data_IF_215796193445
#
_entry.id   IF_215796193445
#
_cell.length_a   1.000
_cell.length_b   1.000
_cell.length_c   1.000
_cell.angle_alpha   90.00
_cell.angle_beta   90.00
_cell.angle_gamma   90.00
#
_symmetry.space_group_name_H-M   'P 1'
#
loop_
_entity.id
_entity.type
_entity.pdbx_description
1 polymer ?
#
# COMPACT_ATOMS: atom_id res chain seq x y z
N UNK A 1 39.10 39.46 -51.66
CA UNK A 1 38.53 38.25 -52.25
C UNK A 1 39.55 37.56 -52.11
N UNK A 2 39.11 36.81 -51.01
CA UNK A 2 37.86 35.82 -50.77
C UNK A 2 37.85 35.15 -49.12
N UNK A 3 36.62 35.71 -48.15
CA UNK A 3 36.98 35.33 -46.91
C UNK A 3 35.87 34.57 -46.54
N UNK A 4 36.04 33.24 -46.95
CA UNK A 4 35.02 32.28 -46.69
C UNK A 4 35.63 30.51 -46.71
N UNK A 5 36.73 30.21 -46.13
CA UNK A 5 37.32 28.66 -46.22
C UNK A 5 38.21 28.34 -44.57
N UNK A 6 37.72 29.01 -43.62
CA UNK A 6 37.81 29.02 -43.14
C UNK A 6 36.87 28.60 -41.14
N UNK A 7 35.60 27.84 -41.25
CA UNK A 7 35.19 27.65 -40.60
C UNK A 7 34.11 26.36 -40.42
N UNK A 8 34.43 25.53 -41.33
CA UNK A 8 33.73 24.29 -41.52
C UNK A 8 34.00 23.35 -41.43
N UNK A 9 35.09 23.09 -40.37
CA UNK A 9 36.01 21.89 -39.34
C UNK A 9 35.67 21.73 -38.81
N UNK A 10 35.80 22.58 -37.22
CA UNK A 10 35.76 22.67 -35.98
C UNK A 10 34.75 22.18 -35.25
N UNK A 11 33.45 22.01 -35.65
CA UNK A 11 32.10 21.91 -34.71
C UNK A 11 31.11 20.70 -35.09
N UNK A 12 31.99 19.15 -35.70
CA UNK A 12 31.26 18.15 -36.45
C UNK A 12 32.14 17.06 -35.02
N UNK A 13 33.20 17.53 -34.68
CA UNK A 13 33.69 15.95 -34.08
C UNK A 13 33.07 15.99 -32.30
N UNK A 14 33.33 17.33 -31.58
CA UNK A 14 33.27 17.66 -30.40
C UNK A 14 32.06 17.74 -29.84
N UNK A 15 30.89 18.09 -30.77
CA UNK A 15 29.56 18.28 -29.87
C UNK A 15 29.02 16.45 -29.78
N UNK A 16 28.81 16.11 -30.50
CA UNK A 16 28.39 14.67 -30.04
C UNK A 16 28.88 13.75 -29.17
N UNK A 17 30.25 13.79 -28.89
CA UNK A 17 30.40 13.27 -27.55
C UNK A 17 30.35 13.76 -26.45
N UNK A 18 29.89 15.03 -26.26
CA UNK A 18 29.31 15.42 -24.78
C UNK A 18 27.83 15.29 -24.55
N UNK A 19 27.00 15.42 -26.07
CA UNK A 19 25.79 14.44 -25.67
C UNK A 19 25.72 13.62 -25.75
N UNK A 20 26.14 12.62 -26.00
CA UNK A 20 26.43 11.09 -25.73
C UNK A 20 26.65 10.59 -24.54
N UNK A 21 27.74 11.44 -23.87
CA UNK A 21 27.84 10.90 -22.54
C UNK A 21 27.18 11.67 -21.39
N UNK A 22 26.31 12.97 -21.65
CA UNK A 22 25.11 13.21 -20.91
C UNK A 22 23.87 12.41 -21.15
N UNK A 23 23.68 11.86 -22.09
CA UNK A 23 22.43 11.12 -22.45
C UNK A 23 22.76 9.35 -21.42
N UNK A 24 23.69 9.28 -21.21
CA UNK A 24 24.39 7.68 -20.82
C UNK A 24 24.39 8.18 -19.18
N UNK A 25 25.05 9.54 -18.78
CA UNK A 25 25.22 9.26 -17.17
C UNK A 25 23.46 9.55 -16.98
N UNK A 26 22.37 10.46 -17.66
CA UNK A 26 21.16 10.39 -17.05
C UNK A 26 20.37 9.21 -17.74
N UNK A 27 20.89 8.46 -18.32
CA UNK A 27 20.28 6.59 -18.26
C UNK A 27 20.70 5.89 -17.13
N UNK A 28 22.31 6.23 -16.96
CA UNK A 28 22.78 5.51 -15.69
C UNK A 28 21.56 6.06 -14.62
N UNK A 29 21.67 7.04 -14.00
CA UNK A 29 21.09 7.70 -13.21
C UNK A 29 19.70 7.06 -12.98
N UNK A 30 18.91 7.12 -13.94
CA UNK A 30 17.55 6.91 -14.15
C UNK A 30 17.70 5.15 -13.78
N UNK A 31 18.50 4.51 -14.44
CA UNK A 31 17.97 2.93 -14.12
C UNK A 31 18.95 2.31 -12.90
N UNK A 32 20.18 3.01 -12.49
CA UNK A 32 19.93 2.78 -10.72
C UNK A 32 19.20 3.86 -10.04
N UNK A 33 18.78 5.20 -10.18
CA UNK A 33 17.55 5.45 -9.22
C UNK A 33 16.30 4.68 -9.62
N UNK A 34 16.43 3.97 -10.08
CA UNK A 34 15.08 3.41 -10.34
C UNK A 34 14.60 1.96 -9.50
N UNK A 35 15.70 0.73 -9.09
CA UNK A 35 15.81 -0.19 -8.95
C UNK A 35 16.98 -0.78 -7.73
N UNK A 36 17.50 0.26 -6.87
CA UNK A 36 19.02 -0.35 -5.97
C UNK A 36 18.56 -0.10 -5.03
N UNK A 37 17.49 -0.10 -4.41
CA UNK A 37 17.32 -0.23 -2.82
C UNK A 37 16.34 -1.59 -2.48
N UNK A 38 17.21 -2.66 -1.93
CA UNK A 38 15.65 -3.46 -1.68
C UNK A 38 14.55 -3.01 -0.89
N UNK A 39 13.58 -3.34 -0.97
CA UNK A 39 12.45 -2.59 -0.06
C UNK A 39 12.66 -3.48 1.19
N UNK A 40 13.46 -2.78 2.45
CA UNK A 40 13.57 -3.95 3.65
C UNK A 40 12.29 -2.72 4.64
N UNK A 41 11.47 -4.81 4.58
CA UNK A 41 10.24 -4.64 5.77
C UNK A 41 11.07 -4.77 6.61
N UNK A 42 11.23 -4.03 7.44
CA UNK A 42 11.40 -4.16 9.47
C UNK A 42 10.38 -3.26 9.87
N UNK A 43 9.99 -3.73 11.01
CA UNK A 43 9.23 -2.69 12.00
C UNK A 43 10.00 -1.19 11.93
N UNK A 44 9.07 -0.18 11.71
CA UNK A 44 9.64 1.33 11.59
C UNK A 44 10.47 1.22 13.36
N UNK A 45 11.82 1.81 12.91
CA UNK A 45 13.00 2.24 14.15
C UNK A 45 12.57 3.37 14.69
N UNK A 46 12.98 3.76 16.27
CA UNK A 46 12.23 5.06 16.33
C UNK A 46 11.10 5.69 15.89
N UNK A 47 10.23 5.11 15.84
CA UNK A 47 8.24 5.63 16.12
C UNK A 47 7.70 5.46 17.07
N UNK A 48 6.37 5.85 17.36
CA UNK A 48 6.38 5.59 18.56
C UNK A 48 4.87 4.86 17.71
N UNK A 49 4.30 4.05 18.70
CA UNK A 49 3.21 3.01 18.43
C UNK A 49 2.04 3.63 18.18
N UNK A 50 1.21 3.49 17.78
CA UNK A 50 -0.54 4.72 17.62
C UNK A 50 -1.24 3.27 17.89
N UNK A 51 -1.33 3.62 19.38
CA UNK A 51 -2.20 2.53 20.11
C UNK A 51 -3.38 2.08 20.05
N UNK A 52 -4.27 1.06 19.64
CA UNK A 52 -5.12 1.00 19.02
C UNK A 52 -5.93 1.42 17.31
N UNK A 53 -4.70 2.40 16.94
CA UNK A 53 -4.58 2.05 15.31
C UNK A 53 -5.21 4.02 15.60
N UNK A 54 -5.28 4.28 13.94
CA UNK A 54 -5.71 5.67 13.51
C UNK A 54 -6.72 5.98 14.11
N UNK A 55 -7.06 7.35 13.90
CA UNK A 55 -8.08 8.15 14.40
C UNK A 55 -9.76 7.93 13.70
N UNK A 56 -9.71 7.87 12.28
CA UNK A 56 -10.77 7.62 11.52
C UNK A 56 -10.55 6.12 11.07
N UNK A 57 -11.11 5.08 11.46
CA UNK A 57 -11.63 3.39 11.56
C UNK A 57 -11.87 3.01 10.27
N UNK A 58 -12.51 3.89 9.35
CA UNK A 58 -13.30 3.59 7.69
C UNK A 58 -12.05 2.80 7.36
N UNK A 59 -12.51 1.49 6.53
CA UNK A 59 -11.64 1.24 5.69
C UNK A 59 -10.86 1.49 4.87
N UNK A 60 -9.61 1.16 4.19
CA UNK A 60 -9.14 1.70 2.84
C UNK A 60 -9.48 0.66 2.14
N UNK A 61 -10.06 0.64 0.60
CA UNK A 61 -10.34 0.15 -0.56
C UNK A 61 -9.65 0.42 -1.42
N UNK A 62 -8.71 -0.18 -2.09
CA UNK A 62 -7.67 -0.48 -3.41
C UNK A 62 -7.25 -2.10 -4.30
N UNK A 63 -6.23 -1.74 -4.19
CA UNK A 63 -5.58 -2.76 -5.75
C UNK A 63 -3.90 -2.86 -5.25
N UNK A 64 -4.02 -4.24 -5.76
CA UNK A 64 -2.01 -4.45 -5.73
C UNK A 64 -1.54 -3.81 -7.03
N UNK A 65 -0.42 -3.66 -7.25
CA UNK A 65 0.08 -3.08 -8.44
C UNK A 65 1.39 -4.02 -8.70
N UNK A 66 1.84 -4.24 -9.76
CA UNK A 66 3.05 -4.62 -10.36
C UNK A 66 4.28 -3.70 -10.02
N UNK A 67 5.51 -4.47 -9.33
CA UNK A 67 6.56 -3.92 -8.75
C UNK A 67 7.64 -3.08 -9.66
N UNK A 68 7.03 -3.58 -11.33
CA UNK A 68 7.38 -3.56 -12.61
C UNK A 68 7.50 -1.73 -12.74
N UNK A 69 6.97 -0.80 -12.12
CA UNK A 69 6.06 0.24 -12.58
C UNK A 69 5.49 0.56 -13.61
N UNK A 70 4.82 -0.47 -14.25
CA UNK A 70 3.96 -0.82 -15.24
C UNK A 70 2.50 -0.16 -15.01
N UNK A 71 2.38 -0.24 -13.69
CA UNK A 71 0.93 -0.68 -12.86
C UNK A 71 0.03 -1.16 -13.29
N UNK A 72 0.29 -2.65 -13.03
CA UNK A 72 -0.64 -3.48 -13.68
C UNK A 72 -1.25 -4.06 -12.52
N UNK A 73 -2.57 -3.83 -12.67
CA UNK A 73 -3.29 -4.63 -11.33
C UNK A 73 -3.02 -6.20 -11.25
N UNK A 74 -2.69 -6.45 -9.87
CA UNK A 74 -1.88 -7.57 -9.62
C UNK A 74 -2.92 -8.28 -8.34
N UNK A 75 -4.78 -7.70 -8.10
CA UNK A 75 -5.26 -7.69 -7.36
C UNK A 75 -5.75 -6.73 -6.64
N UNK A 76 -6.82 -7.34 -5.51
CA UNK A 76 -7.74 -6.16 -4.24
C UNK A 76 -6.43 -6.06 -3.48
N UNK A 77 -6.80 -5.29 -2.62
CA UNK A 77 -6.46 -4.93 -1.25
C UNK A 77 -7.09 -3.82 -0.60
N UNK A 78 -7.29 -4.48 0.95
CA UNK A 78 -8.33 -3.90 1.75
C UNK A 78 -7.14 -3.93 3.22
N UNK A 79 -7.23 -2.26 3.53
CA UNK A 79 -6.64 -2.21 4.67
C UNK A 79 -7.89 -1.79 6.16
N UNK A 80 -8.34 -2.52 6.83
CA UNK A 80 -9.41 -2.55 7.97
C UNK A 80 -9.19 -3.23 9.10
N UNK A 81 -10.25 -2.42 10.26
CA UNK A 81 -10.37 -2.75 11.58
C UNK A 81 -11.14 -3.81 11.28
N UNK A 82 -10.89 -4.54 12.15
CA UNK A 82 -11.70 -6.14 12.95
C UNK A 82 -12.32 -5.60 13.93
N UNK A 83 -12.57 -4.11 14.63
CA UNK A 83 -13.00 -4.16 15.70
C UNK A 83 -11.76 -4.02 16.82
N UNK A 84 -12.00 -3.47 17.62
CA UNK A 84 -10.96 -3.16 18.88
C UNK A 84 -10.12 -2.41 18.82
N UNK A 85 -9.55 -2.15 17.95
CA UNK A 85 -8.42 -1.36 16.97
C UNK A 85 -7.28 -2.53 16.58
N UNK A 86 -7.73 -3.77 16.31
CA UNK A 86 -7.12 -4.26 15.45
C UNK A 86 -7.19 -4.43 14.29
N UNK A 87 -6.14 -3.63 13.72
CA UNK A 87 -6.20 -3.44 12.40
C UNK A 87 -5.48 -4.78 11.45
N UNK A 88 -6.06 -4.90 9.80
CA UNK A 88 -5.08 -5.59 9.23
C UNK A 88 -5.44 -5.73 8.19
N UNK A 89 -4.25 -5.79 6.99
CA UNK A 89 -4.10 -5.54 5.39
C UNK A 89 -4.76 -7.21 5.08
N UNK A 90 -5.81 -7.20 3.94
CA UNK A 90 -6.21 -8.56 3.48
C UNK A 90 -6.01 -8.05 1.93
N UNK A 91 -5.95 -8.95 1.18
CA UNK A 91 -5.30 -9.07 -0.45
C UNK A 91 -6.24 -10.37 -0.81
N UNK A 92 -6.44 -10.17 -2.30
CA UNK A 92 -6.73 -11.04 -2.73
C UNK A 92 -6.37 -11.39 -3.94
N UNK A 93 -5.39 -11.57 -4.45
CA UNK A 93 -4.53 -11.75 -5.93
C UNK A 93 -5.21 -12.43 -6.91
N UNK A 94 -4.84 -11.90 -8.04
CA UNK A 94 -5.50 -12.07 -9.72
C UNK A 94 -4.86 -13.53 -10.05
N UNK A 95 -4.04 -14.06 -9.30
CA UNK A 95 -3.94 -15.35 -9.90
C UNK A 95 -4.54 -16.46 -9.56
N UNK A 96 -5.05 -15.70 -8.18
CA UNK A 96 -6.36 -17.55 -7.51
C UNK A 96 -5.66 -17.57 -6.21
N UNK A 97 -4.32 -17.36 -5.97
CA UNK A 97 -3.72 -17.88 -4.69
C UNK A 97 -4.88 -17.94 -3.55
N UNK A 98 -5.71 -17.61 -3.45
CA UNK A 98 -6.80 -17.41 -2.00
C UNK A 98 -6.14 -15.80 -1.48
N UNK A 99 -7.41 -15.61 -1.04
CA UNK A 99 -7.67 -14.39 0.09
C UNK A 99 -6.26 -14.61 0.78
N UNK A 100 -5.42 -13.39 1.30
CA UNK A 100 -4.21 -13.40 2.39
C UNK A 100 -4.88 -12.32 2.87
N UNK A 101 -4.37 -12.41 4.25
CA UNK A 101 -4.83 -11.77 5.60
C UNK A 101 -3.40 -11.63 7.14
N UNK A 102 -3.49 -10.29 7.06
CA UNK A 102 -2.30 -10.59 8.72
C UNK A 102 -2.15 -9.30 8.98
N UNK A 103 -1.91 -8.94 10.59
CA UNK A 103 -2.01 -8.07 11.83
C UNK A 103 -1.07 -6.70 11.07
N UNK A 104 -1.61 -5.62 11.26
CA UNK A 104 -1.46 -4.53 10.80
C UNK A 104 -1.05 -3.80 12.31
N UNK A 105 0.29 -2.40 12.26
CA UNK A 105 0.82 -1.54 13.44
C UNK A 105 0.61 -0.15 12.62
N UNK A 106 0.33 0.56 13.70
CA UNK A 106 0.53 1.98 12.56
C UNK A 106 1.31 2.95 14.12
N UNK A 107 2.02 3.91 13.26
CA UNK A 107 3.66 4.36 13.95
C UNK A 107 3.91 6.10 13.34
N UNK A 108 3.66 6.69 14.54
CA UNK A 108 4.50 8.01 14.30
C UNK A 108 5.27 8.58 14.45
N UNK A 109 5.94 9.48 13.96
CA UNK A 109 6.81 10.20 14.01
C UNK A 109 6.48 11.25 15.25
N UNK A 110 7.23 10.79 16.65
CA UNK A 110 6.78 11.57 17.84
C UNK A 110 5.60 11.02 18.21
N UNK A 111 4.93 12.51 19.10
CA UNK A 111 3.89 12.65 19.50
C UNK A 111 2.78 12.30 18.34
N UNK A 112 1.49 11.65 18.93
CA UNK A 112 0.21 11.08 18.00
C UNK A 112 -0.14 11.79 17.30
N UNK A 113 -0.75 12.82 16.00
CA UNK A 113 -1.41 13.34 15.96
C UNK A 113 -2.40 13.20 14.75
N UNK A 114 -4.02 12.92 15.08
CA UNK A 114 -4.88 12.50 13.60
C UNK A 114 -4.90 12.96 12.71
N UNK A 115 -4.04 14.33 12.50
CA UNK A 115 -4.04 15.01 10.82
C UNK A 115 -2.91 14.86 10.24
N UNK A 116 -1.60 13.99 11.48
CA UNK A 116 -0.73 14.11 10.79
C UNK A 116 -0.50 12.56 9.77
N UNK A 117 0.51 12.24 8.90
CA UNK A 117 0.68 10.70 8.02
C UNK A 117 1.06 9.47 8.96
N UNK A 118 0.66 8.75 8.72
CA UNK A 118 1.77 7.67 9.51
C UNK A 118 2.09 6.56 9.21
N UNK A 119 3.06 5.46 9.69
CA UNK A 119 3.58 4.50 8.88
C UNK A 119 2.49 3.19 9.32
N UNK A 120 2.50 2.41 8.15
CA UNK A 120 1.79 0.99 8.41
C UNK A 120 2.48 0.41 8.12
N UNK A 121 2.81 -1.07 9.18
CA UNK A 121 3.68 -1.67 9.04
C UNK A 121 2.76 -3.04 9.71
N UNK A 122 2.94 -4.38 8.53
CA UNK A 122 2.25 -5.96 9.07
C UNK A 122 3.28 -6.70 8.69
N UNK A 123 3.42 -7.71 9.38
CA UNK A 123 4.50 -8.91 9.24
C UNK A 123 3.12 -10.10 9.51
N UNK A 124 3.34 -11.49 8.84
CA UNK A 124 3.25 -12.32 9.32
C UNK A 124 3.58 -13.85 8.39
N UNK A 125 4.67 -14.34 8.86
CA UNK A 125 5.30 -15.31 7.87
C UNK A 125 5.98 -14.91 7.00
N UNK A 126 5.66 -15.26 5.50
CA UNK A 126 5.98 -14.92 4.64
C UNK A 126 5.44 -13.85 3.84
N UNK A 127 4.29 -13.09 4.84
CA UNK A 127 3.93 -11.74 4.19
C UNK A 127 4.15 -10.50 5.08
N UNK A 128 4.20 -9.40 4.39
CA UNK A 128 5.28 -8.24 5.23
C UNK A 128 4.06 -6.80 4.32
N UNK A 129 4.33 -5.99 5.01
CA UNK A 129 3.67 -4.73 4.48
C UNK A 129 4.52 -3.24 4.86
N UNK A 130 4.92 -2.12 3.92
CA UNK A 130 5.47 -1.11 4.99
C UNK A 130 4.81 0.20 4.05
N UNK A 131 4.11 0.89 4.19
CA UNK A 131 3.88 2.33 3.67
C UNK A 131 3.26 3.47 4.73
N UNK A 132 2.74 4.54 3.87
CA UNK A 132 2.14 5.31 4.45
C UNK A 132 0.64 5.44 4.52
N UNK A 133 0.29 6.13 5.48
CA UNK A 133 -1.76 6.48 5.95
C UNK A 133 -1.47 8.03 5.85
N UNK A 134 -2.30 8.50 5.03
CA UNK A 134 -2.29 10.22 4.86
C UNK A 134 -3.95 10.28 5.45
N UNK A 135 -3.88 10.41 6.68
CA UNK A 135 -5.20 10.08 7.51
C UNK A 135 -6.18 11.50 6.77
N UNK A 136 -6.02 12.24 6.95
CA UNK A 136 -6.40 13.55 6.17
C UNK A 136 -7.23 13.27 4.83
N UNK A 137 -6.23 13.05 3.82
CA UNK A 137 -6.44 12.49 2.31
C UNK A 137 -7.63 11.32 2.52
N UNK A 138 -7.40 10.38 3.24
CA UNK A 138 -7.94 9.42 3.09
C UNK A 138 -6.96 7.99 1.93
N UNK A 139 -5.97 8.45 2.14
CA UNK A 139 -4.99 7.48 1.03
C UNK A 139 -4.31 6.81 2.35
N UNK A 140 -3.35 5.49 1.44
CA UNK A 140 -2.52 4.26 1.54
C UNK A 140 -2.39 4.07 0.74
N UNK A 141 -0.67 3.94 0.71
CA UNK A 141 0.00 3.52 -0.13
C UNK A 141 1.37 2.70 0.15
N UNK A 142 1.42 1.86 -0.12
CA UNK A 142 3.16 1.24 -0.10
C UNK A 142 3.59 0.23 -0.36
N UNK A 143 4.78 -0.62 0.46
CA UNK A 143 5.12 -2.06 -0.84
C UNK A 143 4.63 -3.13 0.65
N UNK A 144 4.57 -4.41 -0.56
CA UNK A 144 4.14 -5.76 0.68
C UNK A 144 5.05 -6.42 -0.28
N UNK A 145 5.52 -7.66 0.44
CA UNK A 145 6.29 -8.91 0.29
C UNK A 145 4.87 -9.76 0.44
N UNK A 146 4.56 -10.75 -0.56
CA UNK A 146 3.69 -11.61 -1.10
C UNK A 146 4.33 -12.78 -1.33
N UNK A 147 4.84 -13.57 -0.40
CA UNK A 147 6.09 -14.54 -0.77
C UNK A 147 7.08 -14.04 -1.26
N UNK A 148 7.19 -14.71 -2.89
CA UNK A 148 8.16 -14.45 -3.50
C UNK A 148 8.42 -13.27 -3.90
N UNK A 149 7.15 -12.36 -4.16
CA UNK A 149 6.86 -11.02 -5.21
C UNK A 149 7.12 -10.20 -3.71
N UNK A 150 6.79 -8.66 -4.47
CA UNK A 150 7.08 -7.46 -3.65
C UNK A 150 6.32 -6.04 -4.87
N UNK A 151 5.10 -6.51 -4.74
CA UNK A 151 4.24 -5.78 -4.99
C UNK A 151 3.79 -4.65 -4.34
N UNK A 152 3.32 -3.17 -5.30
CA UNK A 152 3.09 -2.31 -4.45
C UNK A 152 1.49 -1.83 -3.84
N UNK A 153 1.18 -1.26 -3.26
CA UNK A 153 -0.43 -1.12 -3.00
C UNK A 153 -0.55 0.51 -3.05
N UNK A 154 -1.93 0.49 -3.15
CA UNK A 154 -2.90 1.76 -3.21
C UNK A 154 -4.00 1.45 -3.24
N UNK A 155 -4.72 2.48 -1.98
CA UNK A 155 -5.95 2.39 -1.63
C UNK A 155 -6.32 3.90 -0.91
N UNK A 156 -7.55 3.88 -0.95
CA UNK A 156 -8.63 4.94 -0.29
C UNK A 156 -9.45 4.35 0.56
N UNK A 157 -9.59 5.94 1.33
CA UNK A 157 -10.91 5.37 2.00
C UNK A 157 -12.38 5.17 1.95
N UNK A 158 -12.82 4.09 2.36
CA UNK A 158 -14.01 4.19 1.68
C UNK A 158 -15.21 5.37 2.44
N UNK A 159 -16.14 5.38 1.22
CA UNK A 159 -17.15 7.22 1.50
C UNK A 159 -18.20 6.41 2.39
N UNK A 160 -17.99 4.91 2.34
CA UNK A 160 -19.93 4.86 2.64
C UNK A 160 -20.13 3.93 3.76
N UNK A 161 -20.97 3.64 5.06
CA UNK A 161 -21.59 2.83 5.96
C UNK A 161 -21.02 0.98 5.28
N UNK A 162 -21.98 1.12 4.39
CA UNK A 162 -21.67 -0.21 3.69
C UNK A 162 -20.31 -0.76 3.53
N UNK A 163 -19.63 0.06 2.96
CA UNK A 163 -17.98 -0.32 3.01
C UNK A 163 -17.79 -0.92 4.48
N UNK A 164 -18.09 -1.18 5.39
CA UNK A 164 -17.76 -1.35 6.40
C UNK A 164 -18.09 -2.89 6.90
N UNK A 165 -19.44 -2.70 6.60
CA UNK A 165 -20.44 -4.24 6.58
C UNK A 165 -20.00 -4.88 5.83
N UNK A 166 -19.45 -4.67 4.52
CA UNK A 166 -18.69 -5.52 3.58
C UNK A 166 -17.28 -5.98 4.02
N UNK A 167 -16.21 -5.35 4.87
CA UNK A 167 -15.08 -5.11 4.98
C UNK A 167 -15.40 -6.59 6.61
N UNK A 168 -16.55 -6.13 7.47
CA UNK A 168 -16.26 -7.29 8.22
C UNK A 168 -16.68 -8.65 7.54
N UNK A 169 -17.77 -8.69 6.52
CA UNK A 169 -17.80 -9.88 5.48
C UNK A 169 -16.84 -10.48 5.28
N UNK A 170 -15.70 -9.53 4.51
CA UNK A 170 -14.46 -10.43 4.23
C UNK A 170 -13.29 -10.63 5.32
N UNK A 171 -13.52 -10.43 6.44
CA UNK A 171 -12.58 -10.44 7.89
C UNK A 171 -13.11 -11.59 8.53
N UNK A 172 -14.36 -11.89 8.62
CA UNK A 172 -14.98 -12.90 9.84
C UNK A 172 -16.07 -14.08 8.93
N UNK A 173 -15.87 -13.66 7.51
CA UNK A 173 -16.72 -14.57 7.27
C UNK A 173 -16.44 -14.98 5.68
N UNK A 174 -16.29 -16.57 5.78
CA UNK A 174 -16.38 -17.07 4.60
C UNK A 174 -15.16 -18.44 5.12
N UNK A 175 -14.52 -18.96 3.87
CA UNK A 175 -13.73 -19.86 4.25
C UNK A 175 -11.92 -20.08 4.77
N UNK A 176 -11.97 -18.69 4.83
CA UNK A 176 -10.89 -18.12 6.24
C UNK A 176 -11.00 -17.50 6.81
N UNK A 177 -11.90 -17.50 7.88
CA UNK A 177 -12.52 -16.01 8.76
C UNK A 177 -11.02 -15.48 9.69
N UNK A 178 -10.86 -14.89 9.95
CA UNK A 178 -9.89 -14.07 11.20
C UNK A 178 -10.07 -14.52 12.72
N UNK A 179 -11.30 -14.60 12.60
CA UNK A 179 -12.21 -14.84 14.08
C UNK A 179 -13.88 -15.85 13.55
N UNK A 180 -13.58 -16.83 13.31
CA UNK A 180 -14.81 -17.99 13.01
C UNK A 180 -15.71 -17.28 14.17
N UNK A 181 -17.05 -16.95 13.68
CA UNK A 181 -17.91 -16.83 14.38
C UNK A 181 -18.53 -17.94 15.61
N UNK A 182 -18.51 -17.82 16.34
CA UNK A 182 -18.86 -18.91 17.43
C UNK A 182 -19.75 -19.96 17.55
N UNK A 183 -19.65 -20.89 17.80
CA UNK A 183 -20.88 -21.76 17.51
C UNK A 183 -22.81 -22.01 17.71
N UNK A 184 -22.78 -20.69 18.41
CA UNK A 184 -23.52 -20.10 19.10
C UNK A 184 -24.57 -17.70 18.64
N UNK A 185 -23.40 -17.85 17.11
CA UNK A 185 -23.47 -16.80 16.57
C UNK A 185 -25.29 -17.25 16.27
N UNK A 186 -25.82 -16.24 16.09
CA UNK A 186 -26.94 -15.83 15.34
C UNK A 186 -27.37 -16.29 14.12
N UNK A 187 -28.15 -16.35 13.07
CA UNK A 187 -28.02 -16.40 11.78
C UNK A 187 -27.57 -15.06 11.41
N UNK A 188 -27.01 -14.71 9.83
CA UNK A 188 -26.97 -13.43 9.73
C UNK A 188 -27.12 -13.60 8.08
N UNK A 189 -27.27 -12.28 7.93
CA UNK A 189 -27.90 -12.19 6.12
C UNK A 189 -26.09 -11.40 5.79
N UNK A 190 -26.25 -11.80 4.45
CA UNK A 190 -25.28 -11.32 3.52
C UNK A 190 -25.32 -10.15 2.50
N UNK A 191 -26.31 -10.20 2.41
CA UNK A 191 -27.04 -9.59 1.48
C UNK A 191 -27.93 -8.46 1.53
N UNK A 192 -28.00 -7.29 2.49
CA UNK A 192 -27.00 -6.42 2.75
C UNK A 192 -26.77 -7.24 4.22
N UNK A 193 -25.56 -6.90 4.23
CA UNK A 193 -24.74 -7.41 5.47
C UNK A 193 -25.59 -6.88 6.34
N UNK A 194 -25.75 -7.62 7.86
CA UNK A 194 -26.78 -7.27 9.05
C UNK A 194 -25.56 -7.12 10.31
N UNK A 195 -24.59 -7.47 10.23
CA UNK A 195 -23.61 -7.46 11.46
C UNK A 195 -23.89 -6.28 12.62
N UNK A 196 -23.78 -4.88 11.67
CA UNK A 196 -23.90 -3.54 12.67
C UNK A 196 -25.21 -3.55 12.72
N UNK A 197 -26.32 -4.29 12.98
CA UNK A 197 -27.64 -4.40 13.81
C UNK A 197 -27.37 -4.91 15.31
N UNK A 198 -26.55 -5.87 15.44
CA UNK A 198 -26.21 -6.22 16.70
C UNK A 198 -24.78 -5.74 17.09
N UNK A 199 -23.82 -5.06 16.69
CA UNK A 199 -22.51 -4.87 16.78
C UNK A 199 -22.23 -3.36 16.71
N UNK A 200 -21.70 -3.06 17.68
CA UNK A 200 -21.39 -1.32 17.36
C UNK A 200 -19.73 -1.41 17.41
N UNK A 201 -19.16 -0.50 16.07
CA UNK A 201 -17.72 -0.52 15.48
C UNK A 201 -17.64 1.02 15.66
N UNK A 202 -16.41 1.29 16.53
CA UNK A 202 -16.49 3.13 17.26
C UNK A 202 -15.91 3.55 16.00
N UNK A 203 -16.82 4.29 14.84
CA UNK A 203 -16.44 5.33 14.23
C UNK A 203 -15.86 6.59 14.45
N UNK A 204 -15.23 6.87 14.92
CA UNK A 204 -14.62 8.15 15.56
C UNK A 204 -14.20 8.95 14.63
#
# INVERSE_FOLDING_TARGET
MRCQEKVAVFTRKYGFQRGLRWAFALLLAAALGCNLFPVVFAPPQNMTAVVGGIANQQPFWGKLLSADGLGREEGDFLLATCGCGDWRALVTPADGSGQVQFPVHFYSNGEYDPAADVTVYGEEGDYALSGLVAQVAGTTSGWMKLRSRTPRYTATRGSNHTDQAEACVLCHVGDDPILPQPENHPAFELNPPNCLSCHQVAIE
#
